data_IF_995026884383
#
_entry.id   IF_995026884383
#
_cell.length_a   1.000
_cell.length_b   1.000
_cell.length_c   1.000
_cell.angle_alpha   90.00
_cell.angle_beta   90.00
_cell.angle_gamma   90.00
#
_symmetry.space_group_name_H-M   'P 1'
#
loop_
_entity.id
_entity.type
_entity.pdbx_description
1 polymer ?
#
# COMPACT_ATOMS: atom_id res chain seq x y z
N UNK A 1 24.33 -52.72 -9.29
CA UNK A 1 22.95 -52.37 -8.29
C UNK A 1 23.33 -51.36 -8.16
N UNK A 2 22.80 -50.13 -8.61
CA UNK A 2 22.34 -48.45 -8.37
C UNK A 2 21.48 -48.28 -7.92
N UNK A 3 21.18 -47.90 -6.76
CA UNK A 3 19.63 -47.66 -6.06
C UNK A 3 18.66 -47.05 -6.66
N UNK A 4 17.49 -47.05 -6.78
CA UNK A 4 16.20 -46.54 -7.10
C UNK A 4 16.11 -44.76 -6.00
N UNK A 5 17.21 -45.10 -4.95
CA UNK A 5 17.27 -44.56 -4.02
C UNK A 5 17.13 -43.17 -3.83
N UNK A 6 17.84 -42.45 -4.91
CA UNK A 6 17.90 -41.02 -5.10
C UNK A 6 16.94 -40.26 -5.73
N UNK A 7 16.01 -40.33 -6.55
CA UNK A 7 15.07 -39.90 -7.24
C UNK A 7 13.59 -39.81 -6.31
N UNK A 8 13.35 -40.45 -5.01
CA UNK A 8 12.17 -39.60 -4.23
C UNK A 8 12.61 -39.15 -3.17
N UNK A 9 13.95 -38.85 -3.13
CA UNK A 9 14.34 -37.38 -2.14
C UNK A 9 14.45 -36.55 -2.47
N UNK A 10 14.39 -36.24 -3.95
CA UNK A 10 14.73 -35.01 -4.63
C UNK A 10 13.24 -34.60 -4.95
N UNK A 11 12.61 -35.56 -4.84
CA UNK A 11 10.97 -34.58 -4.84
C UNK A 11 9.99 -34.41 -3.76
N UNK A 12 10.33 -34.91 -2.93
CA UNK A 12 10.18 -34.51 -1.59
C UNK A 12 10.81 -33.60 -1.08
N UNK A 13 12.40 -33.14 -1.12
CA UNK A 13 12.75 -31.35 -1.09
C UNK A 13 12.54 -30.67 -1.80
N UNK A 14 11.84 -30.78 -3.31
CA UNK A 14 11.14 -29.52 -3.70
C UNK A 14 9.72 -29.46 -3.81
N UNK A 15 9.05 -30.05 -2.79
CA UNK A 15 8.08 -29.90 -2.35
C UNK A 15 7.58 -28.70 -0.78
N UNK A 16 8.64 -29.35 -0.25
CA UNK A 16 8.90 -28.29 1.11
C UNK A 16 9.52 -27.27 0.90
N UNK A 17 10.17 -26.93 -0.25
CA UNK A 17 10.84 -25.68 -0.13
C UNK A 17 9.99 -24.64 -1.41
N UNK A 18 8.75 -25.17 -2.01
CA UNK A 18 7.93 -24.59 -2.92
C UNK A 18 7.03 -23.37 -1.88
N UNK A 19 7.21 -23.57 -0.18
CA UNK A 19 6.11 -22.46 0.41
C UNK A 19 6.60 -21.24 1.24
N UNK A 20 7.64 -21.45 1.69
CA UNK A 20 8.59 -20.76 2.71
C UNK A 20 9.02 -19.54 1.86
N UNK A 21 8.86 -19.20 0.66
CA UNK A 21 9.66 -18.13 -0.10
C UNK A 21 8.29 -17.40 -0.48
N UNK A 22 7.31 -17.22 -0.63
CA UNK A 22 6.46 -16.83 -0.49
C UNK A 22 6.24 -15.36 1.20
N UNK A 23 6.81 -15.87 1.72
CA UNK A 23 6.91 -15.18 3.22
C UNK A 23 6.80 -13.86 3.51
N UNK A 24 7.68 -12.98 2.55
CA UNK A 24 8.22 -12.10 2.35
C UNK A 24 7.51 -10.88 2.99
N UNK A 25 6.06 -10.99 2.27
CA UNK A 25 5.49 -9.77 3.03
C UNK A 25 4.29 -10.46 4.12
N UNK A 26 4.52 -12.00 4.08
CA UNK A 26 3.98 -12.70 5.58
C UNK A 26 4.30 -12.85 6.51
N UNK A 27 5.75 -12.76 6.62
CA UNK A 27 6.97 -12.30 7.78
C UNK A 27 6.89 -10.84 8.37
N UNK A 28 6.26 -9.88 8.35
CA UNK A 28 6.22 -8.59 8.61
C UNK A 28 5.14 -8.80 9.44
N UNK A 29 3.67 -9.34 9.00
CA UNK A 29 2.53 -9.51 9.65
C UNK A 29 3.25 -10.22 10.86
N UNK A 30 3.74 -11.29 10.89
CA UNK A 30 3.99 -12.41 11.90
C UNK A 30 4.95 -11.72 13.17
N UNK A 31 5.44 -11.03 12.83
CA UNK A 31 6.22 -10.30 13.62
C UNK A 31 5.54 -8.81 14.23
N UNK A 32 4.70 -8.40 14.12
CA UNK A 32 3.79 -7.67 14.62
C UNK A 32 2.95 -8.43 15.37
N UNK A 33 3.07 -9.75 15.58
CA UNK A 33 2.55 -10.80 16.24
C UNK A 33 2.79 -10.87 17.57
N UNK A 34 2.27 -10.52 18.92
CA UNK A 34 2.37 -11.09 20.38
C UNK A 34 2.00 -12.76 20.28
N UNK A 35 2.94 -13.38 20.35
CA UNK A 35 2.39 -14.83 20.76
C UNK A 35 1.54 -14.79 22.02
N UNK A 36 0.33 -15.26 21.35
CA UNK A 36 -1.24 -15.10 22.51
C UNK A 36 -0.78 -16.23 23.31
N UNK A 37 -0.91 -16.12 24.31
CA UNK A 37 -1.11 -17.31 25.63
C UNK A 37 -2.14 -17.77 25.48
N UNK A 38 -2.11 -19.25 25.42
CA UNK A 38 -3.56 -20.58 25.30
C UNK A 38 -4.07 -20.37 26.29
N UNK A 39 -3.75 -20.05 27.39
CA UNK A 39 -4.60 -19.98 28.28
C UNK A 39 -6.05 -19.60 28.80
N UNK A 40 -6.20 -18.38 28.05
CA UNK A 40 -7.59 -17.82 28.15
C UNK A 40 -8.67 -18.43 27.44
N UNK A 41 -8.26 -19.24 26.53
CA UNK A 41 -9.30 -20.29 25.51
C UNK A 41 -9.40 -21.60 26.12
N UNK A 42 -8.56 -21.95 27.07
CA UNK A 42 -8.16 -23.03 27.12
C UNK A 42 -9.67 -23.94 28.24
N UNK A 43 -10.33 -22.77 29.12
CA UNK A 43 -11.35 -22.84 30.01
C UNK A 43 -12.79 -22.66 29.34
N UNK A 44 -12.73 -22.87 28.03
CA UNK A 44 -14.36 -23.15 27.53
C UNK A 44 -14.42 -24.64 26.49
N UNK A 45 -15.77 -24.94 27.26
CA UNK A 45 -16.46 -26.30 27.16
C UNK A 45 -16.81 -26.36 25.80
N UNK A 46 -17.13 -25.27 25.11
CA UNK A 46 -17.49 -25.71 23.30
C UNK A 46 -16.37 -25.55 22.49
N UNK A 47 -16.54 -26.93 21.73
CA UNK A 47 -15.00 -27.32 20.65
C UNK A 47 -15.20 -25.71 19.59
N UNK A 48 -16.53 -25.42 18.54
CA UNK A 48 -16.47 -24.59 17.64
C UNK A 48 -16.38 -23.05 18.98
N UNK A 49 -17.20 -22.88 19.70
CA UNK A 49 -17.18 -21.87 20.45
C UNK A 49 -15.02 -21.44 20.80
N UNK A 50 -14.67 -22.32 21.18
CA UNK A 50 -13.06 -22.50 20.89
C UNK A 50 -12.37 -22.27 20.43
N UNK A 51 -12.59 -22.68 18.77
CA UNK A 51 -11.70 -22.56 17.95
C UNK A 51 -12.48 -21.07 17.16
N UNK A 52 -13.75 -20.70 17.60
CA UNK A 52 -14.00 -19.53 17.18
C UNK A 52 -12.86 -18.16 17.77
N UNK A 53 -13.34 -18.13 18.98
CA UNK A 53 -12.67 -17.43 19.90
C UNK A 53 -11.12 -17.55 19.92
N UNK A 54 -10.22 -18.73 19.76
CA UNK A 54 -8.99 -18.41 19.13
C UNK A 54 -9.01 -18.00 18.17
N UNK A 55 -9.30 -18.32 17.00
CA UNK A 55 -9.71 -17.63 15.78
C UNK A 55 -9.52 -15.90 16.10
N UNK A 56 -10.63 -15.69 16.86
CA UNK A 56 -10.64 -14.43 17.52
C UNK A 56 -9.28 -13.43 17.81
N UNK A 57 -8.84 -14.23 19.10
CA UNK A 57 -7.85 -13.78 19.85
C UNK A 57 -6.83 -13.76 18.40
N UNK A 58 -6.13 -14.77 17.86
CA UNK A 58 -5.34 -14.70 16.94
C UNK A 58 -5.72 -13.61 16.02
N UNK A 59 -6.40 -13.14 15.50
CA UNK A 59 -6.73 -12.02 14.42
C UNK A 59 -6.86 -10.74 14.74
N UNK A 60 -7.48 -10.40 16.09
CA UNK A 60 -7.96 -9.58 17.04
C UNK A 60 -6.44 -8.74 18.18
N UNK A 61 -6.21 -9.95 18.70
CA UNK A 61 -5.23 -9.68 19.66
C UNK A 61 -3.75 -9.72 19.48
N UNK A 62 -3.60 -10.49 18.05
CA UNK A 62 -2.51 -10.98 17.48
C UNK A 62 -1.39 -9.92 16.68
N UNK A 63 -1.58 -8.56 17.24
CA UNK A 63 -0.89 -7.59 16.78
C UNK A 63 -0.52 -6.74 17.86
N UNK A 64 0.13 -5.87 17.31
CA UNK A 64 1.04 -4.54 18.56
C UNK A 64 -0.41 -3.22 18.28
N UNK A 65 -0.74 -3.16 16.96
CA UNK A 65 -1.88 -2.24 16.58
C UNK A 65 -3.06 -2.73 17.67
N UNK A 66 -3.51 -3.98 18.32
CA UNK A 66 -4.68 -4.29 18.66
C UNK A 66 -4.99 -3.19 19.73
N UNK A 67 -4.41 -2.18 20.42
CA UNK A 67 -4.20 -1.15 20.66
C UNK A 67 -6.06 -0.22 19.99
N UNK A 68 -5.65 -0.13 18.97
CA UNK A 68 -6.56 0.81 18.25
C UNK A 68 -7.59 0.38 17.53
N UNK A 69 -8.06 -1.39 18.00
CA UNK A 69 -8.94 -2.02 17.52
C UNK A 69 -10.72 -1.20 18.19
N UNK A 70 -10.22 -0.90 19.15
CA UNK A 70 -11.22 -0.19 19.55
C UNK A 70 -11.75 1.07 19.53
N UNK A 71 -10.83 1.65 18.56
CA UNK A 71 -11.35 2.74 17.79
C UNK A 71 -12.53 2.29 16.59
N UNK A 72 -12.64 1.19 16.11
CA UNK A 72 -13.30 0.62 14.95
C UNK A 72 -15.14 1.58 15.39
N UNK A 73 -15.35 0.29 16.61
CA UNK A 73 -16.59 0.50 17.25
C UNK A 73 -16.68 2.06 17.37
N UNK A 74 -15.84 2.29 18.49
CA UNK A 74 -16.18 4.13 18.40
C UNK A 74 -16.53 4.80 17.17
N UNK A 75 -15.57 4.25 16.19
CA UNK A 75 -15.89 5.55 14.87
C UNK A 75 -17.53 5.62 14.18
N UNK A 76 -18.10 3.84 14.82
CA UNK A 76 -18.82 3.81 14.18
C UNK A 76 -20.06 4.05 15.02
N UNK A 77 -20.08 4.55 16.82
CA UNK A 77 -20.80 4.62 17.42
C UNK A 77 -20.83 6.07 17.30
N UNK A 78 -19.88 6.99 16.74
CA UNK A 78 -19.64 8.35 16.79
C UNK A 78 -20.30 9.16 15.72
N UNK A 79 -20.57 8.28 14.53
CA UNK A 79 -20.84 8.53 13.75
C UNK A 79 -23.11 8.16 13.46
N UNK A 80 -23.15 7.23 14.55
CA UNK A 80 -24.52 6.86 14.69
C UNK A 80 -24.61 7.92 15.80
N UNK A 81 -24.67 8.15 17.24
CA UNK A 81 -24.85 9.34 17.82
C UNK A 81 -24.48 10.64 17.17
N UNK A 82 -24.24 10.97 16.24
CA UNK A 82 -23.56 12.41 15.54
C UNK A 82 -22.76 13.04 15.83
N UNK A 83 -21.80 12.84 16.39
CA UNK A 83 -20.46 13.41 17.01
C UNK A 83 -19.99 14.57 15.56
N UNK A 84 -19.60 15.34 16.26
CA UNK A 84 -19.12 16.55 15.09
C UNK A 84 -18.04 15.46 14.45
N UNK A 85 -18.08 16.37 13.11
CA UNK A 85 -17.65 15.13 12.19
C UNK A 85 -15.67 15.23 11.90
N UNK A 86 -15.41 16.33 12.83
CA UNK A 86 -13.63 15.84 12.51
C UNK A 86 -13.26 14.78 13.74
N UNK A 87 -14.26 14.32 14.69
CA UNK A 87 -14.12 13.11 15.49
C UNK A 87 -14.14 12.14 14.53
N UNK A 88 -15.08 11.84 14.07
CA UNK A 88 -15.66 11.19 13.37
C UNK A 88 -14.64 10.49 12.71
N UNK A 89 -14.07 11.55 11.77
CA UNK A 89 -12.66 11.37 10.10
C UNK A 89 -11.59 11.00 11.38
N UNK A 90 -11.04 11.39 12.85
CA UNK A 90 -10.08 10.77 13.46
C UNK A 90 -10.26 9.76 13.70
N UNK A 91 -11.27 9.36 14.04
CA UNK A 91 -11.26 7.63 14.90
C UNK A 91 -11.48 6.68 13.62
N UNK A 92 -12.36 7.14 12.42
CA UNK A 92 -12.00 6.60 11.08
C UNK A 92 -10.53 5.86 10.71
N UNK A 93 -10.15 6.85 10.77
CA UNK A 93 -8.85 7.04 9.84
C UNK A 93 -7.99 6.27 10.92
N UNK A 94 -7.71 6.35 12.42
CA UNK A 94 -7.22 5.87 13.08
C UNK A 94 -7.40 4.32 13.14
N UNK A 95 -9.01 4.02 13.28
CA UNK A 95 -9.43 2.81 12.94
C UNK A 95 -9.00 1.64 11.68
N UNK A 96 -8.93 2.59 10.93
CA UNK A 96 -8.33 1.63 9.44
C UNK A 96 -6.93 0.89 9.36
N UNK A 97 -6.06 1.72 10.33
CA UNK A 97 -4.13 0.98 10.38
C UNK A 97 -4.67 -0.40 11.09
N UNK A 98 -5.13 -0.66 12.68
CA UNK A 98 -5.21 -1.81 12.52
C UNK A 98 -6.12 -3.30 11.20
N UNK A 99 -6.68 -2.32 10.57
CA UNK A 99 -7.92 -3.05 9.99
C UNK A 99 -7.17 -3.50 8.24
N UNK A 100 -5.80 -2.61 8.08
CA UNK A 100 -5.29 -2.57 6.77
C UNK A 100 -4.29 -3.62 7.16
N UNK A 101 -3.45 -3.52 8.44
CA UNK A 101 -2.71 -4.83 9.10
C UNK A 101 -3.32 -6.17 9.04
N UNK A 102 -4.49 -6.50 9.08
CA UNK A 102 -5.14 -7.52 9.11
C UNK A 102 -5.26 -8.17 7.89
N UNK A 103 -5.89 -7.17 7.17
CA UNK A 103 -6.30 -7.67 5.56
C UNK A 103 -4.85 -8.59 4.66
N UNK A 104 -3.84 -7.92 5.15
CA UNK A 104 -2.68 -8.07 4.70
C UNK A 104 -2.14 -9.67 5.35
N UNK A 105 -2.06 -9.88 6.59
CA UNK A 105 -2.39 -11.00 7.39
C UNK A 105 -3.24 -12.07 6.83
N UNK A 106 -4.61 -11.62 6.62
CA UNK A 106 -5.57 -12.95 6.28
C UNK A 106 -5.32 -12.90 4.55
N UNK A 107 -4.73 -12.29 3.63
CA UNK A 107 -4.55 -12.73 2.26
C UNK A 107 -3.25 -13.21 2.28
N UNK A 108 -2.25 -13.29 2.90
CA UNK A 108 -0.65 -14.27 3.73
C UNK A 108 -1.51 -15.81 3.77
N UNK A 109 -2.50 -15.79 4.81
CA UNK A 109 -3.00 -17.11 5.47
C UNK A 109 -3.86 -17.57 4.44
N UNK A 110 -4.94 -16.98 3.26
CA UNK A 110 -5.06 -17.69 2.15
C UNK A 110 -4.16 -17.89 0.77
N UNK A 111 -3.20 -17.08 0.71
CA UNK A 111 -2.26 -17.36 0.12
C UNK A 111 -1.50 -18.71 -0.01
N UNK A 112 -1.53 -19.00 1.45
CA UNK A 112 -0.74 -20.11 1.53
C UNK A 112 -1.01 -21.59 1.11
N UNK A 113 -2.78 -21.40 0.92
CA UNK A 113 -3.53 -22.47 0.57
C UNK A 113 -3.69 -22.61 -0.67
N UNK A 114 -3.66 -21.02 -1.36
CA UNK A 114 -3.85 -21.01 -2.93
C UNK A 114 -2.88 -20.98 -4.03
N UNK A 115 -1.66 -21.43 -3.96
CA UNK A 115 -0.67 -21.57 -4.51
C UNK A 115 0.02 -20.76 -5.13
N UNK A 116 1.55 -20.82 -5.40
CA UNK A 116 2.48 -19.59 -5.66
C UNK A 116 2.04 -18.43 -6.57
N UNK A 117 1.52 -18.68 -8.09
CA UNK A 117 0.36 -18.02 -8.40
C UNK A 117 -1.03 -16.88 -8.48
N UNK A 118 -1.52 -17.71 -7.62
CA UNK A 118 -2.95 -17.23 -7.07
C UNK A 118 -2.65 -16.27 -5.63
N UNK A 119 -1.94 -16.76 -5.09
CA UNK A 119 -1.47 -16.38 -3.58
C UNK A 119 -0.86 -14.82 -4.03
N UNK A 120 0.12 -14.70 -4.98
CA UNK A 120 1.00 -13.50 -5.42
C UNK A 120 -0.34 -12.87 -6.31
N UNK A 121 -1.06 -13.00 -6.51
CA UNK A 121 -2.22 -12.06 -7.55
C UNK A 121 -2.99 -11.72 -5.79
N UNK A 122 -3.38 -12.60 -5.38
CA UNK A 122 -4.42 -11.86 -4.13
C UNK A 122 -3.12 -10.89 -3.24
N UNK A 123 -2.16 -11.72 -3.25
CA UNK A 123 -1.26 -10.57 -1.89
C UNK A 123 -1.26 -9.27 -2.94
N UNK A 124 -0.81 -8.87 -4.15
CA UNK A 124 -1.19 -8.03 -4.95
C UNK A 124 -2.18 -7.57 -4.82
N UNK A 125 -3.20 -7.68 -4.87
CA UNK A 125 -4.77 -6.80 -4.70
C UNK A 125 -5.37 -6.78 -3.64
N UNK A 126 -5.43 -7.45 -2.59
CA UNK A 126 -5.10 -7.35 -1.55
C UNK A 126 -4.62 -6.40 -0.32
N UNK A 127 -3.05 -6.52 -0.80
CA UNK A 127 -2.42 -5.96 0.21
C UNK A 127 -2.64 -4.36 -0.34
N UNK A 128 -2.70 -4.13 -0.81
CA UNK A 128 -3.18 -2.70 -1.03
C UNK A 128 -4.85 -1.94 -1.33
N UNK A 129 -5.57 -2.86 -0.62
CA UNK A 129 -7.15 -3.02 -0.62
C UNK A 129 -7.60 -1.53 -0.23
N UNK A 130 -6.93 -1.04 1.08
CA UNK A 130 -7.39 -0.06 1.59
C UNK A 130 -7.42 1.17 0.92
N UNK A 131 -6.01 1.12 0.20
CA UNK A 131 -6.08 2.37 -0.56
C UNK A 131 -6.91 2.03 -1.84
N UNK A 132 -7.31 1.20 -2.40
CA UNK A 132 -8.01 0.85 -3.59
C UNK A 132 -9.60 1.03 -2.97
N UNK A 133 -9.86 0.90 -2.12
CA UNK A 133 -11.66 1.45 -1.44
C UNK A 133 -11.35 2.59 -1.06
N UNK A 134 -10.33 3.01 -0.49
CA UNK A 134 -10.50 4.43 -0.53
C UNK A 134 -10.77 5.05 -1.38
N UNK A 135 -9.96 5.37 -2.83
CA UNK A 135 -9.83 5.58 -3.58
C UNK A 135 -10.71 5.62 -4.60
N UNK A 136 -11.53 4.52 -4.81
CA UNK A 136 -12.72 4.06 -5.23
C UNK A 136 -14.47 4.77 -4.78
N UNK A 137 -14.24 4.81 -3.34
CA UNK A 137 -14.96 5.70 -2.67
C UNK A 137 -14.73 6.92 -3.04
N UNK A 138 -14.06 7.73 -3.31
CA UNK A 138 -13.74 9.22 -3.27
C UNK A 138 -13.86 9.44 -5.05
N UNK A 139 -13.59 8.12 -6.37
CA UNK A 139 -14.26 8.14 -7.30
C UNK A 139 -15.79 8.64 -7.58
N UNK A 140 -16.38 7.66 -6.39
CA UNK A 140 -18.23 7.74 -6.48
C UNK A 140 -18.67 8.85 -5.52
N UNK A 141 -17.67 9.17 -4.62
CA UNK A 141 -18.26 10.30 -4.27
C UNK A 141 -17.77 11.68 -4.98
N UNK A 142 -17.50 11.22 -5.93
CA UNK A 142 -16.70 12.42 -6.87
C UNK A 142 -16.01 13.50 -5.98
N UNK A 143 -15.21 13.02 -5.47
CA UNK A 143 -14.08 13.99 -4.85
C UNK A 143 -12.99 13.56 -5.47
N UNK A 144 -12.39 13.65 -6.62
CA UNK A 144 -11.32 13.89 -7.21
C UNK A 144 -9.92 14.39 -6.70
N UNK A 145 -9.93 15.15 -6.16
CA UNK A 145 -8.98 16.00 -5.70
C UNK A 145 -8.66 14.98 -4.35
N UNK A 146 -9.06 14.39 -3.74
CA UNK A 146 -9.34 13.32 -2.46
C UNK A 146 -8.20 12.11 -3.24
N UNK A 147 -9.19 11.80 -4.19
CA UNK A 147 -8.38 10.49 -4.66
C UNK A 147 -6.82 10.60 -5.14
N UNK A 148 -6.90 11.83 -6.26
CA UNK A 148 -5.79 11.90 -6.56
C UNK A 148 -4.53 12.09 -5.62
N UNK A 149 -4.82 13.21 -5.03
CA UNK A 149 -4.09 12.89 -3.27
C UNK A 149 -3.42 11.69 -2.54
N UNK A 150 -4.83 11.27 -2.10
CA UNK A 150 -4.03 9.83 -1.62
C UNK A 150 -3.60 8.61 -2.27
N UNK A 151 -3.86 8.64 -3.55
CA UNK A 151 -2.92 7.50 -4.50
C UNK A 151 -1.15 7.96 -4.65
N UNK A 152 -1.64 9.19 -4.67
CA UNK A 152 0.17 10.37 -5.08
C UNK A 152 0.62 9.59 -3.99
N UNK A 153 0.05 10.38 -2.74
CA UNK A 153 0.39 10.22 -0.97
C UNK A 153 0.98 9.14 -1.14
N UNK A 154 0.26 7.25 -1.19
CA UNK A 154 0.48 6.68 -1.03
C UNK A 154 2.25 5.75 -1.70
N UNK A 155 1.85 6.30 -3.15
CA UNK A 155 3.39 6.22 -3.82
C UNK A 155 4.47 7.25 -2.89
N UNK A 156 4.61 7.94 -2.65
CA UNK A 156 5.58 9.04 -2.50
C UNK A 156 5.92 8.26 -0.66
N UNK A 157 4.76 8.17 0.28
CA UNK A 157 5.19 7.43 1.28
C UNK A 157 6.00 6.08 1.46
N UNK A 158 5.52 5.27 0.00
CA UNK A 158 6.11 3.93 0.00
C UNK A 158 7.49 4.18 -0.36
N UNK A 159 7.89 5.47 -1.16
CA UNK A 159 8.79 6.06 -1.84
C UNK A 159 10.18 6.32 -0.97
N UNK A 160 9.33 7.25 -0.22
CA UNK A 160 10.60 7.84 0.25
C UNK A 160 10.31 7.41 2.04
N UNK A 161 9.07 7.85 2.96
CA UNK A 161 9.10 7.52 3.89
C UNK A 161 9.05 6.13 4.59
N UNK A 162 8.48 4.88 3.57
CA UNK A 162 8.87 2.97 3.91
C UNK A 162 10.29 3.29 4.18
N UNK A 163 10.38 3.49 2.78
CA UNK A 163 11.90 2.96 2.42
C UNK A 163 12.88 3.40 3.06
N UNK A 164 12.90 5.05 3.08
CA UNK A 164 14.01 5.65 3.85
C UNK A 164 13.96 5.91 5.24
N UNK A 165 12.91 4.99 6.22
CA UNK A 165 12.56 5.08 7.47
C UNK A 165 13.55 3.49 7.41
N UNK A 166 13.04 2.82 6.74
CA UNK A 166 13.79 1.44 6.65
C UNK A 166 14.97 1.12 6.17
N UNK A 167 15.66 2.06 5.47
CA UNK A 167 17.35 2.30 5.29
C UNK A 167 17.97 2.53 6.36
N UNK A 168 16.78 3.72 6.97
CA UNK A 168 17.40 4.30 7.86
C UNK A 168 17.65 3.85 9.57
N UNK A 169 17.08 3.10 10.32
CA UNK A 169 16.66 2.30 10.86
C UNK A 169 17.53 0.96 10.86
N UNK A 170 17.17 0.11 9.49
CA UNK A 170 18.50 -0.84 9.13
C UNK A 170 19.70 -0.06 9.11
N UNK A 171 20.24 0.43 8.67
CA UNK A 171 21.55 0.96 8.86
C UNK A 171 22.18 1.43 10.18
N UNK A 172 21.13 2.10 11.03
CA UNK A 172 21.39 2.57 12.28
C UNK A 172 21.73 1.05 13.27
N UNK A 173 21.02 0.09 12.81
CA UNK A 173 21.73 -0.90 13.73
C UNK A 173 22.61 -1.99 13.08
N UNK A 174 22.69 -1.60 11.92
CA UNK A 174 24.13 -2.57 11.44
C UNK A 174 25.15 -1.63 10.71
N UNK A 175 25.17 -0.32 12.12
CA UNK A 175 26.53 0.79 11.19
C UNK A 175 27.54 -0.18 11.46
N UNK A 176 28.09 -1.54 11.72
CA UNK A 176 29.22 -1.92 11.46
C UNK A 176 29.36 -3.11 9.88
N UNK A 177 28.56 -3.32 9.88
CA UNK A 177 27.90 -4.20 8.61
C UNK A 177 27.19 -3.18 7.23
N UNK A 178 28.03 -3.70 6.08
CA UNK A 178 28.01 -3.01 5.15
C UNK A 178 26.56 -3.84 4.33
N UNK A 179 25.36 -3.36 4.18
CA UNK A 179 24.34 -4.16 3.86
C UNK A 179 23.96 -3.67 2.33
N UNK A 180 24.20 -4.79 2.24
CA UNK A 180 23.77 -5.36 0.32
C UNK A 180 22.55 -6.14 0.09
N UNK A 181 21.94 -5.63 -1.13
CA UNK A 181 20.85 -5.84 -1.53
C UNK A 181 21.02 -6.71 -3.22
N UNK A 182 19.93 -7.30 -3.49
CA UNK A 182 19.78 -7.69 -5.06
C UNK A 182 19.47 -6.63 -5.46
N UNK A 183 19.88 -6.46 -6.35
CA UNK A 183 19.07 -4.94 -7.27
C UNK A 183 17.79 -5.39 -8.38
N UNK A 184 17.92 -6.65 -8.85
CA UNK A 184 16.64 -7.16 -9.49
C UNK A 184 15.62 -7.00 -9.81
N UNK A 185 15.19 -6.97 -8.57
CA UNK A 185 14.06 -6.45 -7.93
C UNK A 185 13.73 -4.86 -8.16
N UNK A 186 14.36 -3.93 -7.64
CA UNK A 186 14.85 -2.64 -7.43
C UNK A 186 14.64 -2.07 -8.73
N UNK A 187 15.90 -2.62 -9.68
CA UNK A 187 15.35 -2.35 -10.91
C UNK A 187 14.31 -2.01 -12.02
N UNK A 188 13.79 -3.15 -11.77
CA UNK A 188 12.33 -3.91 -12.09
C UNK A 188 11.30 -2.84 -12.04
N UNK A 189 11.18 -2.27 -10.70
CA UNK A 189 10.15 -1.70 -10.13
C UNK A 189 10.88 -0.13 -10.23
N UNK A 190 11.97 0.07 -10.63
CA UNK A 190 12.31 1.78 -11.14
C UNK A 190 11.35 2.08 -12.56
N UNK A 191 12.04 0.81 -13.77
CA UNK A 191 11.53 0.71 -14.58
C UNK A 191 10.16 1.05 -14.79
N UNK A 192 9.38 0.46 -14.25
CA UNK A 192 7.60 0.50 -13.83
C UNK A 192 6.95 2.13 -13.41
N UNK A 193 7.97 2.29 -12.17
CA UNK A 193 7.69 3.94 -12.08
C UNK A 193 8.12 4.91 -13.25
N UNK A 194 8.98 4.61 -13.75
CA UNK A 194 9.35 5.80 -14.49
C UNK A 194 8.12 5.61 -15.82
N UNK A 195 7.91 4.55 -16.28
CA UNK A 195 6.73 4.42 -17.28
C UNK A 195 5.36 5.14 -16.86
N UNK A 196 4.99 4.53 -15.32
CA UNK A 196 4.16 5.38 -14.62
C UNK A 196 4.34 6.71 -14.50
N UNK A 197 5.49 7.62 -14.37
CA UNK A 197 5.62 8.62 -14.49
C UNK A 197 5.56 9.66 -15.73
N UNK A 198 5.65 8.55 -16.71
CA UNK A 198 5.64 9.09 -18.56
C UNK A 198 4.49 9.25 -18.54
N UNK A 199 3.52 8.38 -18.31
CA UNK A 199 2.29 8.65 -18.17
C UNK A 199 1.26 9.46 -17.53
N UNK A 200 1.42 10.20 -16.37
CA UNK A 200 1.44 11.14 -15.78
C UNK A 200 1.89 12.30 -16.39
N UNK A 201 3.18 12.50 -16.80
CA UNK A 201 3.75 13.69 -17.23
C UNK A 201 3.39 13.75 -18.72
N UNK A 202 2.50 13.08 -19.79
CA UNK A 202 2.17 13.73 -20.69
C UNK A 202 0.87 14.33 -20.50
N UNK A 203 -0.16 13.70 -20.00
CA UNK A 203 -1.32 14.35 -20.07
C UNK A 203 -1.12 16.14 -18.86
N UNK A 204 -0.17 16.18 -18.50
CA UNK A 204 0.30 17.42 -18.07
C UNK A 204 0.68 18.52 -18.97
N UNK A 205 1.98 18.03 -19.31
CA UNK A 205 2.65 18.30 -20.12
C UNK A 205 2.00 19.04 -21.47
N UNK A 206 0.93 18.15 -21.77
CA UNK A 206 -0.20 19.01 -23.08
C UNK A 206 -1.21 19.75 -22.52
N UNK A 207 -1.27 19.65 -21.21
CA UNK A 207 -2.24 20.90 -20.78
C UNK A 207 -1.12 22.20 -21.09
N UNK A 208 -0.22 21.76 -20.21
CA UNK A 208 1.03 23.09 -20.30
C UNK A 208 1.22 24.18 -21.82
N UNK A 209 1.32 23.06 -22.73
CA UNK A 209 1.63 23.58 -23.91
C UNK A 209 0.86 24.14 -24.69
N UNK A 210 -0.85 24.03 -24.01
CA UNK A 210 -1.60 25.24 -24.50
C UNK A 210 -1.74 26.13 -23.84
N UNK A 211 -2.37 27.43 -24.24
CA UNK A 211 -2.18 28.64 -23.79
C UNK A 211 -3.64 28.99 -22.99
N UNK A 212 -3.13 29.18 -21.92
CA UNK A 212 -4.11 29.16 -20.76
C UNK A 212 -5.66 29.62 -20.65
N UNK A 213 -5.46 30.64 -21.74
CA UNK A 213 -7.01 31.10 -22.33
C UNK A 213 -7.41 30.78 -23.71
N UNK A 214 -6.72 29.37 -24.29
CA UNK A 214 -7.21 28.45 -25.31
C UNK A 214 -7.72 27.46 -24.61
N UNK A 215 -8.07 26.97 -23.46
CA UNK A 215 -8.24 25.47 -22.29
C UNK A 215 -9.83 25.75 -22.70
N UNK A 216 -10.35 25.05 -24.09
CA UNK A 216 -11.87 24.60 -23.93
C UNK A 216 -12.29 23.14 -23.89
N UNK A 217 -13.33 23.05 -24.40
CA UNK A 217 -13.90 21.38 -23.89
C UNK A 217 -13.33 20.37 -24.52
N UNK A 218 -12.45 20.84 -25.46
CA UNK A 218 -11.79 20.07 -26.56
C UNK A 218 -10.46 19.22 -26.41
N UNK A 219 -9.83 20.58 -25.62
CA UNK A 219 -8.62 20.37 -24.84
C UNK A 219 -8.69 19.70 -23.62
N UNK A 220 -9.79 19.48 -22.79
CA UNK A 220 -10.06 18.88 -21.45
C UNK A 220 -10.74 17.49 -22.29
N UNK A 221 -11.27 17.22 -23.50
CA UNK A 221 -11.53 15.87 -24.07
C UNK A 221 -10.29 15.36 -24.28
N UNK A 222 -9.12 15.80 -24.69
CA UNK A 222 -7.91 15.43 -25.19
C UNK A 222 -7.41 15.13 -24.19
N UNK A 223 -6.96 15.57 -22.84
CA UNK A 223 -6.52 15.51 -21.77
C UNK A 223 -7.22 13.95 -20.85
N UNK A 224 -7.99 13.99 -20.78
CA UNK A 224 -9.08 13.06 -20.85
C UNK A 224 -9.04 12.13 -21.51
N UNK A 225 -8.57 11.59 -22.49
CA UNK A 225 -8.74 10.71 -24.14
C UNK A 225 -7.21 10.69 -24.17
N UNK A 226 -6.09 11.02 -23.81
CA UNK A 226 -4.31 11.07 -22.99
C UNK A 226 -4.32 10.37 -22.02
N UNK A 227 -5.06 10.89 -20.83
CA UNK A 227 -5.08 9.57 -19.56
C UNK A 227 -5.72 8.18 -19.84
N UNK A 228 -7.03 8.01 -20.53
CA UNK A 228 -7.49 6.80 -20.46
C UNK A 228 -6.46 6.06 -21.44
N UNK A 229 -5.77 5.90 -22.46
CA UNK A 229 -4.56 5.86 -23.70
C UNK A 229 -3.66 5.31 -22.17
N UNK A 230 -3.03 6.17 -21.58
CA UNK A 230 -1.93 6.09 -20.69
C UNK A 230 -2.49 5.00 -19.98
N UNK A 231 -3.67 5.29 -19.49
CA UNK A 231 -4.07 4.18 -18.38
C UNK A 231 -4.22 2.48 -18.81
N UNK A 232 -4.56 2.48 -19.86
CA UNK A 232 -4.43 0.95 -20.98
C UNK A 232 -2.90 1.05 -21.08
N UNK A 233 -2.52 1.30 -21.30
CA UNK A 233 -0.42 1.19 -21.42
C UNK A 233 -0.09 0.62 -20.03
N UNK A 234 -0.50 1.86 -19.01
CA UNK A 234 -0.13 1.23 -17.56
C UNK A 234 -0.24 -0.74 -17.07
N UNK A 235 -1.86 -0.71 -17.26
CA UNK A 235 -2.52 -1.65 -17.22
C UNK A 235 -1.88 -2.87 -17.28
N UNK A 236 -1.60 -2.54 -19.20
CA UNK A 236 -0.87 -3.90 -19.87
C UNK A 236 0.59 -4.08 -19.49
N UNK A 237 0.99 -3.08 -19.18
CA UNK A 237 2.41 -3.05 -18.84
C UNK A 237 2.74 -4.10 -17.13
N UNK A 238 1.78 -3.67 -16.44
CA UNK A 238 1.40 -4.02 -14.63
C UNK A 238 1.25 -6.01 -15.07
N UNK A 239 0.09 -6.07 -16.51
CA UNK A 239 -0.01 -7.34 -16.71
C UNK A 239 0.89 -8.09 -16.85
N UNK A 240 1.92 -7.36 -18.06
CA UNK A 240 2.72 -7.76 -18.25
C UNK A 240 3.83 -8.23 -17.12
N UNK A 241 3.97 -7.36 -16.61
CA UNK A 241 4.79 -7.34 -15.03
C UNK A 241 4.63 -8.47 -14.12
N UNK A 242 3.00 -8.12 -14.19
CA UNK A 242 2.74 -9.94 -13.12
C UNK A 242 2.63 -11.40 -13.48
N UNK A 243 3.31 -10.93 -14.59
CA UNK A 243 3.32 -12.25 -15.89
C UNK A 243 5.14 -12.28 -16.00
N UNK A 244 5.79 -11.61 -15.73
CA UNK A 244 7.31 -11.58 -15.35
C UNK A 244 7.32 -11.88 -14.29
N UNK A 245 7.01 -11.30 -12.93
CA UNK A 245 7.06 -11.59 -11.47
C UNK A 245 6.76 -13.40 -11.35
N UNK A 246 5.46 -13.52 -11.70
CA UNK A 246 4.92 -14.39 -11.61
C UNK A 246 5.39 -16.23 -12.14
N UNK A 247 5.97 -15.96 -13.00
CA UNK A 247 6.02 -17.17 -14.21
C UNK A 247 7.09 -16.94 -14.59
N UNK A 248 7.84 -16.05 -15.29
CA UNK A 248 8.88 -16.41 -16.42
C UNK A 248 10.08 -15.66 -15.24
N UNK A 249 10.12 -14.87 -14.62
CA UNK A 249 11.59 -14.22 -13.74
C UNK A 249 11.31 -14.40 -12.42
N UNK A 250 10.44 -15.59 -11.55
CA UNK A 250 10.12 -15.48 -10.33
C UNK A 250 11.11 -15.69 -9.32
N UNK A 251 12.21 -16.44 -9.87
CA UNK A 251 13.44 -16.47 -9.48
C UNK A 251 14.77 -15.29 -8.93
N UNK A 252 14.18 -14.02 -9.74
CA UNK A 252 14.89 -12.38 -9.33
C UNK A 252 13.87 -11.88 -8.30
N UNK A 253 12.78 -12.26 -7.96
CA UNK A 253 11.82 -11.79 -7.25
C UNK A 253 12.02 -13.04 -5.77
N UNK A 254 12.37 -13.94 -5.76
CA UNK A 254 12.87 -14.51 -4.49
C UNK A 254 14.09 -14.59 -3.90
N UNK A 255 14.42 -13.91 -2.63
CA UNK A 255 15.31 -13.78 -2.14
C UNK A 255 16.66 -14.65 -1.79
N UNK A 256 17.68 -14.72 -1.80
CA UNK A 256 18.97 -14.96 -1.05
C UNK A 256 19.30 -15.58 0.12
N UNK A 257 18.31 -16.60 0.40
CA UNK A 257 18.74 -17.15 2.28
C UNK A 257 18.52 -19.00 2.18
N UNK A 258 20.03 -19.14 1.21
CA UNK A 258 19.92 -20.96 1.51
C UNK A 258 21.30 -21.17 2.17
N UNK A 259 21.73 -19.96 3.13
CA UNK A 259 23.19 -20.54 4.07
C UNK A 259 22.29 -19.22 4.90
N UNK A 260 21.57 -19.88 6.26
CA UNK A 260 21.86 -19.98 7.51
C UNK A 260 20.32 -20.63 8.35
N UNK A 261 20.72 -21.73 9.22
CA UNK A 261 20.11 -22.03 10.44
C UNK A 261 19.15 -21.38 10.86
N UNK A 262 17.57 -21.04 10.51
CA UNK A 262 17.10 -21.55 12.09
C UNK A 262 15.31 -21.28 11.45
N UNK A 263 14.99 -22.12 11.40
CA UNK A 263 13.53 -23.09 11.05
C UNK A 263 13.03 -22.02 12.21
N UNK A 264 12.31 -20.80 12.61
CA UNK A 264 11.43 -20.04 13.37
C UNK A 264 10.60 -20.71 13.05
N UNK A 265 9.51 -21.06 13.91
CA UNK A 265 9.12 -21.70 14.17
C UNK A 265 7.71 -21.19 13.20
N UNK A 266 7.03 -21.13 12.50
CA UNK A 266 6.01 -19.85 11.87
C UNK A 266 5.48 -20.61 10.09
N UNK A 267 5.59 -21.35 9.68
CA UNK A 267 5.25 -21.83 8.26
C UNK A 267 4.18 -22.62 8.48
N UNK A 268 3.25 -22.46 9.61
CA UNK A 268 2.04 -23.49 9.41
C UNK A 268 0.95 -22.20 9.64
N UNK A 269 0.04 -22.26 8.28
CA UNK A 269 -1.38 -21.76 8.57
C UNK A 269 -1.94 -22.07 9.65
N UNK A 270 -1.94 -20.78 10.51
CA UNK A 270 -2.36 -20.44 12.12
C UNK A 270 -3.91 -20.63 11.68
N UNK A 271 -4.65 -19.67 10.52
CA UNK A 271 -5.79 -19.94 10.36
C UNK A 271 -6.99 -20.82 9.57
N UNK A 272 -7.47 -21.55 9.23
CA UNK A 272 -7.99 -22.45 8.70
C UNK A 272 -8.43 -21.58 7.29
N UNK A 273 -8.44 -22.07 6.01
CA UNK A 273 -8.64 -21.26 4.43
C UNK A 273 -9.86 -20.69 4.53
N UNK A 274 -11.34 -20.88 4.93
CA UNK A 274 -12.61 -20.74 5.00
C UNK A 274 -13.11 -19.27 6.47
N UNK A 275 -11.91 -19.78 7.44
CA UNK A 275 -12.22 -19.13 8.43
C UNK A 275 -11.40 -17.77 7.89
N UNK A 276 -10.09 -17.71 7.34
CA UNK A 276 -9.18 -16.51 6.72
C UNK A 276 -9.75 -15.58 5.54
N UNK A 277 -10.91 -16.53 4.73
CA UNK A 277 -11.86 -16.30 4.03
C UNK A 277 -12.82 -15.20 4.44
N UNK A 278 -13.56 -16.10 5.45
CA UNK A 278 -15.00 -15.06 6.18
C UNK A 278 -14.45 -13.67 6.73
N UNK A 279 -12.91 -14.02 7.43
CA UNK A 279 -12.48 -12.54 7.95
C UNK A 279 -12.02 -11.88 6.76
N UNK A 280 -11.70 -12.05 5.90
CA UNK A 280 -10.77 -11.74 4.94
C UNK A 280 -12.25 -9.98 4.66
N UNK A 281 -13.49 -10.85 4.60
CA UNK A 281 -14.34 -10.55 3.49
C UNK A 281 -15.21 -9.46 4.75
N UNK A 282 -15.06 -9.82 5.95
CA UNK A 282 -15.32 -9.33 7.31
C UNK A 282 -14.61 -7.63 7.66
N UNK A 283 -13.26 -7.99 7.68
CA UNK A 283 -12.27 -6.80 7.51
C UNK A 283 -12.31 -5.53 6.60
N UNK A 284 -12.64 -6.61 4.92
CA UNK A 284 -12.79 -5.48 4.12
C UNK A 284 -14.26 -4.35 3.98
N UNK A 285 -15.00 -5.31 4.42
CA UNK A 285 -16.76 -4.56 4.35
C UNK A 285 -16.50 -3.39 5.75
N UNK A 286 -15.35 -3.89 6.60
CA UNK A 286 -15.22 -2.81 7.87
C UNK A 286 -14.65 -1.64 7.33
N UNK A 287 -13.52 -1.75 6.53
CA UNK A 287 -12.51 -0.92 6.12
C UNK A 287 -13.59 -0.04 4.83
N UNK A 288 -14.52 -0.54 3.96
CA UNK A 288 -15.12 0.01 3.37
C UNK A 288 -16.06 1.04 4.05
N UNK A 289 -16.67 0.68 5.07
CA UNK A 289 -17.26 1.41 5.92
C UNK A 289 -16.77 2.84 6.64
N UNK A 290 -15.90 2.46 7.49
CA UNK A 290 -14.95 3.53 7.68
C UNK A 290 -14.12 4.39 6.76
N UNK A 291 -13.65 3.97 5.60
CA UNK A 291 -13.64 4.63 4.35
C UNK A 291 -14.52 6.02 3.91
N UNK A 292 -15.68 5.25 3.85
CA UNK A 292 -16.99 6.43 3.75
C UNK A 292 -16.46 7.45 4.83
N UNK A 293 -16.79 7.20 5.84
CA UNK A 293 -16.83 7.98 6.89
C UNK A 293 -15.77 8.66 6.35
N UNK A 294 -14.07 8.60 6.67
CA UNK A 294 -12.72 8.90 5.89
C UNK A 294 -13.30 10.20 4.73
N UNK A 295 -13.75 9.77 3.94
CA UNK A 295 -13.86 10.47 2.85
C UNK A 295 -15.06 11.24 3.06
N UNK A 296 -16.14 10.80 3.35
CA UNK A 296 -17.30 11.84 3.88
C UNK A 296 -17.06 12.86 4.52
N UNK A 297 -15.73 13.24 5.70
CA UNK A 297 -15.96 14.09 6.72
C UNK A 297 -14.47 14.94 6.57
N UNK A 298 -14.08 14.45 5.52
CA UNK A 298 -12.15 14.75 5.22
C UNK A 298 -12.29 16.69 5.07
N UNK A 299 -13.17 17.22 4.56
CA UNK A 299 -13.11 18.69 4.25
C UNK A 299 -13.61 19.02 5.50
N UNK A 300 -14.71 18.70 6.51
CA UNK A 300 -15.23 19.17 7.67
C UNK A 300 -14.05 18.96 9.11
N UNK A 301 -12.78 18.12 8.38
CA UNK A 301 -12.10 18.03 9.65
C UNK A 301 -10.90 19.13 8.87
N UNK A 302 -11.02 19.48 7.52
CA UNK A 302 -9.84 20.45 7.22
C UNK A 302 -10.21 21.62 8.18
N UNK A 303 -11.28 21.90 7.15
CA UNK A 303 -12.23 23.27 7.60
C UNK A 303 -11.63 23.57 9.41
N UNK A 304 -11.92 22.27 10.65
CA UNK A 304 -12.00 22.29 11.97
C UNK A 304 -10.48 22.08 12.26
N UNK A 305 -9.21 21.98 11.54
CA UNK A 305 -7.55 21.55 11.70
C UNK A 305 -7.69 22.47 11.43
N UNK A 306 -7.70 23.76 10.38
CA UNK A 306 -7.31 24.24 9.84
C UNK A 306 -5.76 23.58 8.93
N UNK A 307 -6.19 22.55 8.32
CA UNK A 307 -5.19 22.11 7.41
C UNK A 307 -5.88 21.57 6.05
N UNK A 308 -4.94 22.01 5.15
CA UNK A 308 -5.44 21.75 3.75
C UNK A 308 -6.28 20.09 3.61
N UNK A 309 -6.90 19.90 2.48
CA UNK A 309 -7.32 18.71 1.89
C UNK A 309 -6.59 17.80 1.29
N UNK A 310 -5.48 19.07 0.51
CA UNK A 310 -4.72 18.58 -0.17
C UNK A 310 -3.46 17.28 1.06
N UNK A 311 -3.11 18.11 2.25
CA UNK A 311 -2.05 17.83 2.88
C UNK A 311 -2.76 16.43 3.81
N UNK A 312 -4.41 16.30 3.99
CA UNK A 312 -4.57 15.17 4.69
C UNK A 312 -4.63 14.07 3.95
N UNK A 313 -5.19 14.22 3.04
CA UNK A 313 -5.22 13.31 2.19
C UNK A 313 -3.60 12.80 1.23
N UNK A 314 -2.92 13.56 1.28
CA UNK A 314 -1.02 12.77 0.92
C UNK A 314 -0.29 12.79 1.51
N UNK A 315 -0.49 13.30 2.78
CA UNK A 315 0.31 12.94 4.22
C UNK A 315 -0.23 11.88 5.22
N UNK A 316 -1.42 12.40 5.84
CA UNK A 316 -2.23 12.15 6.77
C UNK A 316 -2.42 10.62 6.23
N UNK A 317 -3.43 10.72 5.39
CA UNK A 317 -3.87 9.12 4.34
C UNK A 317 -3.07 7.84 4.55
N UNK A 318 -1.89 7.86 3.80
CA UNK A 318 -1.09 6.88 3.60
C UNK A 318 -0.30 6.74 4.55
N UNK A 319 0.12 7.21 5.30
CA UNK A 319 0.93 7.05 6.44
C UNK A 319 -0.07 6.23 7.50
N UNK A 320 -1.52 6.11 7.26
CA UNK A 320 -2.63 5.30 8.02
C UNK A 320 -2.64 3.88 7.59
N UNK A 321 -3.10 4.17 6.48
CA UNK A 321 -3.25 3.06 5.54
C UNK A 321 -2.01 2.03 5.13
N UNK A 322 -0.96 2.51 4.90
CA UNK A 322 0.06 2.03 4.95
C UNK A 322 0.89 1.99 6.22
N UNK A 323 0.14 2.21 7.52
CA UNK A 323 0.75 1.66 8.57
C UNK A 323 1.63 0.20 8.87
N UNK A 324 1.06 -0.65 8.82
CA UNK A 324 1.28 -2.40 8.55
C UNK A 324 2.60 -2.49 7.92
N UNK A 325 2.31 -2.23 6.47
CA UNK A 325 3.79 -1.99 5.38
C UNK A 325 4.96 -1.40 6.28
N UNK A 326 4.45 -0.69 6.38
CA UNK A 326 5.63 0.32 6.96
C UNK A 326 6.61 -0.05 8.27
N UNK A 327 5.58 -0.59 9.43
CA UNK A 327 6.24 -1.30 10.11
C UNK A 327 7.02 -2.32 10.22
N UNK A 328 6.68 -3.19 9.05
CA UNK A 328 7.20 -4.49 8.31
C UNK A 328 8.03 -4.22 8.12
N UNK A 329 8.13 -3.85 6.94
CA UNK A 329 9.48 -2.60 6.27
C UNK A 329 10.71 -2.35 6.98
N UNK A 330 10.43 -1.66 8.15
CA UNK A 330 11.44 -1.48 9.38
C UNK A 330 11.84 -2.74 9.68
N UNK A 331 10.75 -3.32 10.44
CA UNK A 331 11.56 -4.67 10.98
C UNK A 331 12.32 -5.27 9.92
N UNK A 332 12.16 -5.97 8.91
CA UNK A 332 12.76 -6.32 8.25
C UNK A 332 14.17 -5.72 7.94
N UNK A 333 14.20 -4.47 7.70
CA UNK A 333 15.68 -3.95 7.31
C UNK A 333 16.64 -4.28 8.64
N UNK A 334 16.29 -3.89 9.77
CA UNK A 334 16.12 -4.13 10.85
C UNK A 334 17.13 -5.46 11.23
N UNK A 335 16.42 -6.69 10.83
CA UNK A 335 17.14 -7.91 10.60
C UNK A 335 17.78 -8.11 9.66
N UNK A 336 18.57 -6.80 8.78
CA UNK A 336 19.34 -7.80 7.86
C UNK A 336 18.90 -7.81 6.33
N UNK A 337 17.29 -8.34 6.32
CA UNK A 337 16.58 -8.77 5.25
C UNK A 337 16.09 -6.89 4.39
N UNK A 338 17.23 -6.79 3.74
CA UNK A 338 16.71 -5.46 2.81
C UNK A 338 15.95 -6.15 1.42
N UNK A 339 16.70 -6.57 0.88
CA UNK A 339 15.73 -6.98 -0.35
C UNK A 339 14.17 -7.24 -0.13
N UNK A 340 13.79 -7.75 1.17
CA UNK A 340 11.97 -8.15 1.75
C UNK A 340 11.59 -6.82 1.74
N UNK A 341 12.65 -5.63 2.69
CA UNK A 341 12.12 -4.53 2.76
C UNK A 341 11.97 -3.95 1.35
N UNK A 342 12.77 -3.64 0.42
CA UNK A 342 12.51 -3.26 -0.48
C UNK A 342 11.34 -3.80 -1.49
N UNK A 343 11.01 -4.66 -1.52
CA UNK A 343 9.82 -5.56 -2.07
C UNK A 343 8.43 -4.91 -2.00
N UNK A 344 8.41 -4.92 -0.29
CA UNK A 344 7.15 -4.30 0.53
C UNK A 344 7.55 -3.02 -0.24
N UNK A 345 8.42 -2.10 0.13
CA UNK A 345 8.03 -0.62 -0.65
C UNK A 345 7.85 0.10 -1.82
N UNK A 346 8.65 -1.15 -2.89
CA UNK A 346 8.76 -0.53 -4.27
C UNK A 346 7.24 -1.36 -4.74
N UNK A 347 7.62 -2.69 -5.21
CA UNK A 347 6.14 -3.30 -4.95
C UNK A 347 5.06 -2.59 -5.10
N UNK A 348 4.89 -2.05 -3.58
CA UNK A 348 3.52 -1.66 -2.83
C UNK A 348 3.20 -0.20 -4.24
N UNK A 349 4.76 0.59 -4.20
CA UNK A 349 4.58 1.75 -5.14
C UNK A 349 4.11 1.35 -6.59
N UNK A 350 5.45 0.80 -7.12
CA UNK A 350 4.88 0.69 -8.32
C UNK A 350 3.09 -0.50 -8.48
N UNK A 351 2.43 -0.91 -7.85
CA UNK A 351 1.53 -1.46 -7.78
C UNK A 351 0.21 -0.28 -7.88
N UNK A 352 0.50 0.66 -6.77
CA UNK A 352 -0.39 1.58 -6.84
C UNK A 352 -0.11 2.38 -7.64
N UNK A 353 0.61 2.78 -8.45
CA UNK A 353 1.34 3.58 -9.70
C UNK A 353 0.73 2.90 -10.41
N UNK A 354 0.88 1.97 -11.50
CA UNK A 354 0.48 0.98 -12.47
C UNK A 354 -0.48 0.37 -12.59
N UNK A 355 -1.32 0.04 -11.45
CA UNK A 355 -2.93 -0.76 -11.24
C UNK A 355 -3.50 0.49 -10.83
N UNK A 356 -3.54 0.90 -9.43
CA UNK A 356 -4.33 1.17 -8.79
C UNK A 356 -5.08 2.75 -9.61
N UNK A 357 -3.90 3.52 -9.65
CA UNK A 357 -4.27 4.88 -10.28
C UNK A 357 -5.31 4.79 -11.61
N UNK A 358 -4.74 4.20 -12.86
CA UNK A 358 -5.56 3.53 -14.22
C UNK A 358 -6.54 2.91 -14.06
N UNK A 359 -6.62 1.79 -12.75
CA UNK A 359 -7.61 1.45 -12.55
C UNK A 359 -8.98 2.25 -12.09
N UNK A 360 -8.62 3.58 -11.22
CA UNK A 360 -10.03 4.12 -11.09
C UNK A 360 -10.03 5.38 -12.07
N UNK A 361 -9.18 5.54 -13.05
CA UNK A 361 -9.11 6.43 -14.63
C UNK A 361 -10.51 5.16 -15.53
N UNK A 362 -10.00 4.14 -15.24
CA UNK A 362 -10.99 3.16 -15.94
C UNK A 362 -12.56 2.88 -15.41
N UNK A 363 -12.28 2.72 -14.22
CA UNK A 363 -13.23 2.90 -13.09
C UNK A 363 -14.29 4.38 -13.52
N UNK A 364 -13.66 5.49 -13.81
CA UNK A 364 -14.07 6.80 -13.88
C UNK A 364 -14.96 6.82 -14.95
N UNK A 365 -14.16 6.43 -16.05
CA UNK A 365 -14.62 6.19 -17.49
C UNK A 365 -16.49 5.76 -17.44
N UNK A 366 -16.25 4.52 -16.54
CA UNK A 366 -17.07 3.37 -16.75
C UNK A 366 -18.32 4.07 -16.48
N UNK A 367 -18.13 4.54 -15.00
CA UNK A 367 -19.55 5.76 -14.08
C UNK A 367 -19.74 6.90 -14.63
N UNK A 368 -19.34 7.41 -15.75
CA UNK A 368 -18.93 8.90 -16.39
C UNK A 368 -18.78 9.71 -15.75
N UNK A 369 -17.49 9.59 -14.58
CA UNK A 369 -16.93 10.68 -14.31
C UNK A 369 -15.58 10.98 -14.32
N UNK A 370 -15.16 11.98 -14.91
CA UNK A 370 -14.18 12.68 -15.64
C UNK A 370 -12.91 12.69 -14.66
N UNK A 371 -12.21 11.05 -14.17
CA UNK A 371 -10.90 10.71 -13.51
C UNK A 371 -9.98 11.16 -14.52
N UNK A 372 -8.81 11.93 -14.70
CA UNK A 372 -7.57 12.18 -15.50
C UNK A 372 -6.56 11.80 -14.88
N UNK A 373 -5.27 11.86 -15.21
CA UNK A 373 -4.08 11.46 -15.10
C UNK A 373 -2.99 13.25 -15.07
N UNK A 374 -3.82 13.94 -14.75
CA UNK A 374 -3.13 15.54 -14.90
C UNK A 374 -3.27 15.95 -13.22
N UNK A 375 -2.23 15.35 -12.74
CA UNK A 375 -2.34 15.91 -10.90
C UNK A 375 -1.55 16.70 -10.81
N UNK A 376 -1.34 18.18 -11.64
CA UNK A 376 -0.73 19.34 -11.57
C UNK A 376 0.92 19.53 -11.30
N UNK A 377 1.48 20.23 -11.53
CA UNK A 377 2.90 20.53 -11.41
C UNK A 377 3.61 20.32 -10.49
N UNK A 378 3.13 20.54 -9.29
CA UNK A 378 3.72 20.87 -8.05
C UNK A 378 4.10 19.15 -7.88
N UNK A 379 2.38 18.46 -8.04
CA UNK A 379 1.96 17.06 -7.75
C UNK A 379 3.03 15.92 -8.42
N UNK A 380 2.87 16.21 -9.59
CA UNK A 380 3.77 15.41 -10.44
C UNK A 380 5.26 15.38 -10.68
N UNK A 381 5.42 17.37 -10.18
CA UNK A 381 6.96 17.03 -10.20
C UNK A 381 7.67 16.51 -8.95
N UNK A 382 6.69 16.54 -7.43
CA UNK A 382 7.07 15.59 -6.59
C UNK A 382 7.15 14.16 -6.47
N UNK A 383 6.43 13.68 -7.45
CA UNK A 383 6.58 11.94 -7.95
C UNK A 383 8.01 12.14 -9.20
N UNK A 384 8.14 12.66 -9.74
CA UNK A 384 9.15 12.81 -10.84
C UNK A 384 10.56 12.68 -9.83
N UNK A 385 10.59 13.55 -8.72
CA UNK A 385 12.09 13.51 -8.20
C UNK A 385 11.88 13.04 -6.98
N UNK A 386 11.07 12.34 -6.56
CA UNK A 386 10.45 10.98 -5.44
C UNK A 386 11.19 9.54 -6.55
N UNK A 387 10.51 9.42 -7.66
CA UNK A 387 10.98 8.09 -8.53
C UNK A 387 12.63 8.31 -8.98
N UNK A 388 13.16 9.53 -9.08
CA UNK A 388 14.72 9.16 -9.53
C UNK A 388 15.46 9.71 -8.22
N UNK A 389 15.28 10.27 -7.05
CA UNK A 389 15.74 9.70 -6.18
C UNK A 389 16.16 8.48 -5.64
N UNK A 390 15.02 7.72 -5.43
CA UNK A 390 14.81 6.64 -5.43
C UNK A 390 15.85 5.92 -6.21
N UNK A 391 15.86 5.39 -7.40
CA UNK A 391 16.48 5.27 -8.77
C UNK A 391 18.01 5.35 -8.82
N UNK A 392 18.25 6.80 -8.38
CA UNK A 392 19.53 7.28 -7.77
C UNK A 392 19.88 6.46 -6.40
N UNK A 393 19.56 6.87 -5.32
CA UNK A 393 19.63 5.80 -4.33
C UNK A 393 19.97 4.62 -3.71
N UNK A 394 19.21 3.95 -4.95
CA UNK A 394 19.54 2.30 -5.40
C UNK A 394 20.28 1.69 -5.97
N UNK A 395 20.82 2.79 -7.06
CA UNK A 395 21.60 2.18 -8.06
C UNK A 395 23.10 1.48 -8.15
N UNK A 396 23.66 1.75 -6.69
CA UNK A 396 24.64 0.84 -6.12
C UNK A 396 24.94 -0.33 -5.09
N UNK A 397 23.22 -1.01 -5.31
CA UNK A 397 23.02 -2.10 -4.23
C UNK A 397 23.84 -2.51 -3.23
N UNK A 398 23.92 -0.91 -2.25
CA UNK A 398 24.56 -0.78 -1.16
C UNK A 398 23.39 -0.05 -0.53
N UNK A 399 22.96 -0.33 1.25
CA UNK A 399 22.30 0.68 1.97
C UNK A 399 23.48 1.15 2.82
N UNK A 400 22.99 2.20 3.65
CA UNK A 400 23.85 3.02 4.44
C UNK A 400 22.58 4.28 5.08
N UNK A 401 22.70 4.30 6.38
CA UNK A 401 21.66 5.59 7.17
C UNK A 401 21.46 6.25 6.37
N UNK A 402 22.47 7.22 5.89
CA UNK A 402 22.52 8.23 5.50
C UNK A 402 21.97 8.80 4.11
N UNK A 403 21.56 6.90 3.25
CA UNK A 403 20.50 7.11 1.83
C UNK A 403 19.30 6.93 2.46
N UNK A 404 19.14 6.44 4.25
CA UNK A 404 17.26 6.52 4.62
C UNK A 404 17.57 8.10 5.07
N UNK A 405 18.30 8.90 5.51
CA UNK A 405 18.36 10.13 6.29
C UNK A 405 17.60 11.12 5.31
N UNK A 406 18.66 10.83 3.95
CA UNK A 406 18.30 11.82 2.82
C UNK A 406 16.46 11.40 2.47
N UNK A 407 16.45 10.28 2.37
CA UNK A 407 15.20 9.85 1.67
C UNK A 407 13.63 10.44 2.61
N UNK A 408 13.99 9.99 4.09
CA UNK A 408 12.80 10.75 5.23
C UNK A 408 12.88 12.73 4.92
N UNK A 409 14.28 12.99 4.98
CA UNK A 409 14.35 14.32 4.59
C UNK A 409 13.30 14.84 3.81
N UNK A 410 13.66 14.47 2.30
CA UNK A 410 12.77 14.64 0.80
C UNK A 410 11.24 14.33 1.23
N UNK A 411 11.17 13.44 1.89
CA UNK A 411 9.59 13.28 2.02
C UNK A 411 9.22 14.54 3.45
N UNK A 412 10.05 14.84 4.41
CA UNK A 412 9.76 15.71 4.59
C UNK A 412 9.35 16.98 4.19
N UNK A 413 10.54 17.36 3.46
CA UNK A 413 10.30 18.50 2.48
C UNK A 413 8.80 18.69 1.57
N UNK A 414 8.73 17.39 1.15
CA UNK A 414 7.69 17.90 0.05
C UNK A 414 6.22 17.67 1.38
N UNK A 415 5.89 17.06 2.16
CA UNK A 415 5.12 16.94 3.32
C UNK A 415 4.79 18.93 3.92
N UNK A 416 5.93 19.64 4.16
CA UNK A 416 6.07 20.55 4.81
C UNK A 416 5.86 21.82 3.23
N UNK A 417 6.11 21.74 1.64
CA UNK A 417 5.37 22.12 1.23
C UNK A 417 3.68 22.35 0.95
N UNK A 418 2.91 20.90 0.92
CA UNK A 418 1.52 20.28 0.87
C UNK A 418 1.22 20.84 1.97
N UNK A 419 1.81 21.16 3.05
CA UNK A 419 1.23 21.72 4.24
C UNK A 419 0.97 23.61 4.36
N UNK A 420 2.18 24.03 3.56
CA UNK A 420 2.17 25.89 3.17
C UNK A 420 1.31 25.59 1.92
N UNK A 421 0.92 25.04 0.93
CA UNK A 421 0.07 25.05 0.02
C UNK A 421 -1.03 24.72 0.12
N UNK A 422 -1.83 26.15 0.56
CA UNK A 422 -3.37 26.45 0.70
C UNK A 422 -3.39 26.87 -0.82
N UNK A 423 -4.09 26.02 -1.82
CA UNK A 423 -4.95 25.89 -2.94
C UNK A 423 -6.42 27.02 -2.14
N UNK A 424 -6.60 28.18 -2.69
CA UNK A 424 -8.06 28.36 -2.49
C UNK A 424 -8.67 27.69 -3.38
N UNK A 425 -9.71 27.01 -2.66
CA UNK A 425 -11.00 26.56 -3.59
C UNK A 425 -11.59 27.36 -4.03
N UNK A 426 -11.86 27.34 -5.33
CA UNK A 426 -12.53 28.40 -5.87
C UNK A 426 -13.84 27.95 -5.99
N UNK A 427 -14.49 28.49 -5.12
CA UNK A 427 -15.87 28.38 -5.11
C UNK A 427 -16.72 28.93 -6.03
N UNK A 428 -16.89 28.88 -7.35
CA UNK A 428 -18.02 28.75 -8.23
C UNK A 428 -19.11 29.24 -7.73
N UNK A 429 -19.32 30.16 -7.08
CA UNK A 429 -20.54 31.22 -6.06
C UNK A 429 -19.84 32.55 -6.51
N UNK A 430 -19.97 33.05 -8.22
CA UNK A 430 -20.40 34.39 -8.22
C UNK A 430 -21.03 34.37 -10.02
N UNK A 431 -22.47 33.96 -10.08
CA UNK A 431 -23.51 33.71 -11.10
C UNK A 431 -24.49 34.38 -10.19
N UNK A 432 -25.08 35.19 -9.67
CA UNK A 432 -26.28 35.62 -9.41
C UNK A 432 -25.99 37.10 -8.93
N UNK A 433 -26.20 38.38 -9.42
CA UNK A 433 -26.18 40.14 -9.26
C UNK A 433 -25.57 40.60 -9.72
N UNK A 434 -26.23 41.13 -11.60
CA UNK A 434 -25.70 42.51 -11.87
C UNK A 434 -27.22 42.90 -12.97
N UNK A 435 -28.21 43.37 -12.24
CA UNK A 435 -28.83 44.15 -13.26
C UNK A 435 -30.19 43.47 -13.84
#
# INVERSE_FOLDING_TARGET
>A
MGSLSDLENGEINKKEQEFIKKNAQNLSNSMMRKKSDPELVSKIRFKKLREILGNLQEVILGTKLCLLFPVIPLAMLAQYYHFARPWIFAFSLLGLAPLAERVSFLTEQIAYFTGPTVGGLLNATCGNATEMIIALLALYQRKIHVLKYSLLGSILSNLLLVLGSSLLCGGLTNLKKEQRFDRGQADVNSVLLLLGLLCHMLPLMYRLSVEPALINNNVTTSILGLSRVSSICMLVAYAAYLFFQLRTHRQMFESSEEEEEDKVAGDEAVIGFWSSFAWLIGMTITIAILSEYVVGTIEDASDSWGISVSFISLILLPIVGNAAEHAGSIIFALKNKLDISLGVALGSASQISMFVVPLCVIVGWIIGVDMDLDFSLLETGSLAFSILLIAFTLQDGTSHYMKGVVLCLAYCAIAACFFFHKLPIRNNSSGSSAA
#
